data_IF_978165516569
#
_entry.id   IF_978165516569
#
_cell.length_a   1.000
_cell.length_b   1.000
_cell.length_c   1.000
_cell.angle_alpha   90.00
_cell.angle_beta   90.00
_cell.angle_gamma   90.00
#
_symmetry.space_group_name_H-M   'P 1'
#
loop_
_entity.id
_entity.type
_entity.pdbx_description
1 polymer ?
#
# COMPACT_ATOMS: atom_id res chain seq x y z
N UNK A 1 -16.30 4.07 -11.37
CA UNK A 1 -15.48 2.57 -10.87
C UNK A 1 -14.57 3.14 -10.52
N UNK A 2 -13.74 2.66 -9.50
CA UNK A 2 -12.74 3.17 -9.01
C UNK A 2 -12.03 1.92 -8.16
N UNK A 3 -10.90 1.82 -9.59
CA UNK A 3 -10.29 0.76 -8.71
C UNK A 3 -8.63 1.12 -7.87
N UNK A 4 -8.73 0.26 -6.83
CA UNK A 4 -7.40 0.58 -6.28
C UNK A 4 -6.47 0.34 -7.07
N UNK A 5 -4.84 1.02 -6.86
CA UNK A 5 -3.85 0.64 -8.08
C UNK A 5 -3.33 -0.69 -7.41
N UNK A 6 -2.72 -1.74 -8.36
CA UNK A 6 -2.44 -3.18 -8.11
C UNK A 6 -1.06 -2.92 -8.09
N UNK A 7 0.11 -3.06 -7.15
CA UNK A 7 1.54 -2.73 -7.09
C UNK A 7 2.49 -4.02 -8.22
N UNK A 8 2.68 -3.78 -9.24
CA UNK A 8 3.60 -4.70 -9.71
C UNK A 8 5.03 -4.22 -9.59
N UNK A 9 5.68 -5.42 -9.27
CA UNK A 9 6.94 -5.73 -9.05
C UNK A 9 7.18 -6.96 -8.54
N UNK A 10 8.12 -7.88 -9.35
CA UNK A 10 8.17 -8.68 -9.71
C UNK A 10 8.96 -9.15 -8.62
N UNK A 11 8.92 -10.62 -7.77
CA UNK A 11 9.46 -10.73 -6.85
C UNK A 11 8.98 -11.91 -5.72
N UNK A 12 9.36 -13.25 -5.18
CA UNK A 12 8.60 -14.43 -5.36
C UNK A 12 7.76 -13.70 -3.92
N UNK A 13 6.78 -13.55 -3.82
CA UNK A 13 5.53 -12.49 -2.85
C UNK A 13 4.75 -14.34 -2.28
N UNK A 14 5.59 -14.74 -1.78
CA UNK A 14 4.47 -15.55 -0.46
C UNK A 14 2.91 -14.57 -0.08
N UNK A 15 2.14 -14.58 -0.30
CA UNK A 15 1.15 -14.09 -0.07
C UNK A 15 1.00 -13.67 1.62
N UNK A 16 1.62 -12.82 2.24
CA UNK A 16 1.68 -12.43 3.27
C UNK A 16 0.31 -12.14 3.59
N UNK A 17 -0.39 -13.03 4.53
CA UNK A 17 -1.72 -13.04 4.49
C UNK A 17 -2.14 -11.71 5.03
N UNK A 18 -2.76 -10.54 4.03
CA UNK A 18 -3.05 -9.13 4.59
C UNK A 18 -4.00 -9.25 5.31
N UNK A 19 -4.23 -8.65 6.55
CA UNK A 19 -6.05 -8.42 6.78
C UNK A 19 -6.64 -7.88 6.32
N UNK A 20 -7.39 -7.72 4.93
CA UNK A 20 -8.69 -7.12 4.73
C UNK A 20 -9.68 -6.49 5.34
N UNK A 21 -9.99 -5.01 5.24
CA UNK A 21 -11.12 -4.93 6.09
C UNK A 21 -11.94 -4.94 5.06
N UNK A 22 -12.83 -5.27 5.74
CA UNK A 22 -14.17 -5.19 4.65
C UNK A 22 -15.73 -4.49 5.62
N UNK A 23 -16.35 -4.33 3.86
CA UNK A 23 -17.38 -3.25 4.13
C UNK A 23 -18.98 -3.64 4.18
N UNK A 24 -19.89 -3.72 4.61
CA UNK A 24 -21.15 -3.75 4.54
C UNK A 24 -21.57 -3.42 2.86
N UNK A 25 -22.46 -4.32 2.40
CA UNK A 25 -22.84 -4.31 0.97
C UNK A 25 -24.23 -3.33 1.11
N UNK A 26 -24.78 -3.09 2.30
CA UNK A 26 -25.81 -2.67 2.52
C UNK A 26 -25.72 -1.19 2.47
N UNK A 27 -25.19 -0.51 3.69
CA UNK A 27 -24.91 0.37 4.00
C UNK A 27 -23.32 1.04 4.16
N UNK A 28 -22.58 0.29 3.79
CA UNK A 28 -21.17 0.79 3.70
C UNK A 28 -19.90 0.82 4.99
N UNK A 29 -20.56 0.37 6.06
CA UNK A 29 -20.24 0.61 7.14
C UNK A 29 -19.15 -0.63 7.42
N UNK A 30 -18.47 -0.37 8.55
CA UNK A 30 -17.23 -1.64 8.35
C UNK A 30 -18.02 -2.85 9.30
N UNK A 31 -17.72 -3.46 8.94
CA UNK A 31 -17.82 -5.26 9.71
C UNK A 31 -16.67 -5.44 10.67
N UNK A 32 -17.28 -6.04 11.78
CA UNK A 32 -16.70 -6.36 12.53
C UNK A 32 -16.39 -7.54 12.82
N UNK A 33 -15.69 -8.84 13.22
CA UNK A 33 -15.40 -9.63 13.67
C UNK A 33 -16.72 -10.35 14.29
N UNK A 34 -17.01 -11.51 14.40
CA UNK A 34 -18.11 -12.01 15.26
C UNK A 34 -18.17 -13.68 15.10
N UNK A 35 -17.81 -14.20 16.62
CA UNK A 35 -18.28 -15.39 16.52
C UNK A 35 -19.96 -16.35 16.12
N UNK A 36 -20.21 -17.11 15.29
CA UNK A 36 -20.90 -18.08 15.44
C UNK A 36 -20.82 -18.90 16.03
N UNK A 37 -21.20 -19.63 17.78
CA UNK A 37 -21.57 -20.43 18.35
C UNK A 37 -22.13 -21.70 18.26
N UNK A 38 -23.06 -21.42 17.19
CA UNK A 38 -23.59 -22.63 16.84
C UNK A 38 -23.06 -23.67 15.60
N UNK A 39 -22.30 -22.83 14.78
CA UNK A 39 -21.48 -23.79 13.96
C UNK A 39 -19.95 -23.40 13.28
N UNK A 40 -19.64 -23.20 15.26
CA UNK A 40 -18.19 -22.86 15.49
C UNK A 40 -17.18 -21.82 14.32
N UNK A 41 -17.94 -20.87 13.40
CA UNK A 41 -17.37 -20.34 12.31
C UNK A 41 -17.22 -18.75 13.15
N UNK A 42 -16.08 -18.29 12.23
CA UNK A 42 -15.73 -16.51 12.29
C UNK A 42 -16.93 -16.19 11.11
N UNK A 43 -17.41 -15.00 11.71
CA UNK A 43 -18.47 -14.40 10.79
C UNK A 43 -17.57 -12.41 10.89
N UNK A 44 -18.22 -11.90 9.81
CA UNK A 44 -18.03 -10.48 9.77
C UNK A 44 -19.39 -9.94 9.91
N UNK A 45 -19.93 -9.31 10.63
CA UNK A 45 -20.93 -8.59 10.83
C UNK A 45 -21.07 -7.02 11.04
N UNK A 46 -22.19 -6.33 10.41
CA UNK A 46 -22.06 -4.74 10.37
C UNK A 46 -23.28 -4.70 11.91
N UNK A 47 -22.43 -3.69 12.72
CA UNK A 47 -22.85 -2.96 13.85
C UNK A 47 -24.27 -2.64 13.64
N UNK A 48 -24.21 -1.95 12.12
CA UNK A 48 -25.22 -0.51 12.07
C UNK A 48 -26.86 -1.90 11.59
N UNK A 49 -26.59 -2.72 10.28
CA UNK A 49 -27.77 -3.18 9.91
C UNK A 49 -27.99 -4.64 10.39
N UNK A 50 -26.79 -5.30 11.20
CA UNK A 50 -26.49 -6.45 11.51
C UNK A 50 -26.57 -7.90 10.34
N UNK A 51 -26.69 -7.41 9.09
CA UNK A 51 -25.83 -8.35 7.99
C UNK A 51 -24.36 -8.71 8.78
N UNK A 52 -24.80 -9.94 8.31
CA UNK A 52 -23.27 -10.75 8.34
C UNK A 52 -22.58 -11.78 7.40
N UNK A 53 -21.45 -11.95 6.94
CA UNK A 53 -21.14 -12.65 5.97
C UNK A 53 -19.95 -13.23 6.53
N UNK A 54 -19.67 -14.50 6.04
CA UNK A 54 -18.99 -15.74 6.90
C UNK A 54 -17.31 -15.08 6.12
N UNK A 55 -16.17 -15.45 7.30
CA UNK A 55 -14.85 -14.57 7.23
C UNK A 55 -14.14 -15.73 6.19
N UNK A 56 -13.39 -14.63 4.79
CA UNK A 56 -12.57 -15.64 3.72
C UNK A 56 -11.26 -16.35 4.52
N UNK A 57 -10.64 -15.44 5.48
CA UNK A 57 -9.56 -15.64 6.22
C UNK A 57 -9.81 -15.51 7.95
N UNK A 58 -8.63 -16.33 8.28
CA UNK A 58 -9.61 -16.72 10.04
C UNK A 58 -8.03 -15.34 11.03
N UNK A 59 -7.35 -14.56 10.06
CA UNK A 59 -6.87 -14.28 10.76
C UNK A 59 -7.68 -12.65 10.65
N UNK A 60 -7.56 -12.30 12.21
CA UNK A 60 -8.22 -10.84 12.64
C UNK A 60 -7.82 -9.82 12.95
N UNK A 61 -6.18 -9.87 13.02
CA UNK A 61 -5.45 -8.51 13.24
C UNK A 61 -3.84 -9.44 12.83
N UNK A 62 -3.23 -8.52 12.59
CA UNK A 62 -1.83 -8.95 12.57
C UNK A 62 -1.02 -7.77 12.80
N UNK A 63 -0.27 -8.00 13.87
CA UNK A 63 0.97 -6.79 13.98
C UNK A 63 2.12 -7.17 13.52
N UNK A 64 2.37 -6.22 12.21
CA UNK A 64 3.97 -6.34 12.03
C UNK A 64 4.85 -5.17 12.37
N UNK A 65 5.71 -5.93 13.58
CA UNK A 65 6.84 -5.18 13.94
C UNK A 65 7.92 -4.57 12.60
N UNK A 66 8.34 -5.61 11.81
CA UNK A 66 9.40 -5.37 11.19
C UNK A 66 8.54 -5.26 9.49
N UNK A 67 8.58 -4.00 9.18
CA UNK A 67 8.00 -3.76 7.55
C UNK A 67 8.29 -2.92 6.83
N UNK A 68 8.96 -4.17 5.83
CA UNK A 68 9.56 -3.41 4.52
C UNK A 68 8.92 -2.76 3.75
N UNK A 69 7.72 -2.52 3.76
CA UNK A 69 6.63 -1.76 2.95
C UNK A 69 6.96 -0.48 2.94
N UNK A 70 7.30 0.08 3.88
CA UNK A 70 7.73 1.69 4.07
C UNK A 70 8.70 2.32 2.53
N UNK A 71 9.94 1.76 2.51
CA UNK A 71 10.82 2.19 1.72
C UNK A 71 9.84 2.66 0.22
N UNK A 72 8.89 2.13 -0.19
CA UNK A 72 8.39 2.71 -1.35
C UNK A 72 7.24 2.51 -1.94
N UNK A 73 6.95 3.16 -0.53
CA UNK A 73 5.51 3.79 -0.23
C UNK A 73 4.72 5.06 -1.13
N UNK A 74 4.00 4.98 -1.82
CA UNK A 74 3.67 6.26 -2.63
C UNK A 74 4.74 6.76 -3.68
N UNK A 75 5.80 5.71 -4.06
CA UNK A 75 6.12 6.39 -5.19
C UNK A 75 5.14 7.57 -6.21
N UNK A 76 5.34 8.41 -6.40
CA UNK A 76 4.10 9.35 -7.19
C UNK A 76 5.15 9.46 -8.28
N UNK A 77 4.53 9.54 -9.51
CA UNK A 77 5.41 9.84 -10.70
C UNK A 77 5.40 11.28 -11.23
N UNK A 78 5.33 12.15 -10.08
CA UNK A 78 5.16 14.03 -10.11
C UNK A 78 6.52 13.76 -9.16
N UNK A 79 7.16 13.23 -8.13
CA UNK A 79 7.83 13.23 -7.54
C UNK A 79 9.47 14.47 -7.94
N UNK A 80 9.80 13.70 -9.46
CA UNK A 80 10.44 14.62 -9.89
C UNK A 80 9.97 16.12 -10.36
N UNK A 81 8.87 16.12 -10.42
CA UNK A 81 8.58 18.32 -10.72
C UNK A 81 8.75 18.89 -9.87
N UNK A 82 8.87 18.37 -8.00
CA UNK A 82 8.85 19.23 -7.08
C UNK A 82 10.41 19.84 -6.76
N UNK A 83 10.75 20.63 -6.92
CA UNK A 83 11.93 21.65 -6.87
C UNK A 83 12.72 21.22 -5.56
N UNK A 84 11.92 21.08 -4.63
CA UNK A 84 12.40 20.88 -3.38
C UNK A 84 13.10 19.48 -3.15
N UNK A 85 12.89 18.11 -3.99
CA UNK A 85 13.57 17.29 -3.71
C UNK A 85 14.72 17.20 -4.71
N UNK A 86 15.78 16.84 -4.66
CA UNK A 86 16.84 16.76 -5.07
C UNK A 86 17.36 15.81 -5.83
N UNK A 87 17.79 16.64 -7.39
CA UNK A 87 17.93 15.72 -8.52
C UNK A 87 19.01 14.68 -8.22
N UNK A 88 19.18 13.36 -8.29
CA UNK A 88 20.50 12.57 -7.73
C UNK A 88 21.43 13.01 -8.76
N UNK A 89 22.69 13.62 -8.63
CA UNK A 89 23.61 14.00 -9.54
C UNK A 89 24.31 12.82 -10.65
N UNK A 90 23.83 11.85 -10.32
CA UNK A 90 23.67 10.86 -11.87
C UNK A 90 22.38 10.23 -12.28
N UNK A 91 22.24 9.71 -13.52
CA UNK A 91 21.28 9.05 -13.91
C UNK A 91 21.23 7.58 -13.56
N UNK A 92 19.89 7.25 -12.80
CA UNK A 92 19.84 5.88 -11.97
C UNK A 92 19.71 4.79 -12.91
N UNK A 93 19.32 5.03 -14.64
CA UNK A 93 19.21 4.15 -15.61
C UNK A 93 20.20 3.88 -16.77
N UNK A 94 21.02 4.90 -17.02
CA UNK A 94 22.56 4.72 -17.22
C UNK A 94 23.52 5.24 -16.63
N UNK A 95 23.42 5.66 -15.55
CA UNK A 95 24.83 6.06 -15.08
C UNK A 95 25.65 7.46 -15.41
N UNK A 96 24.51 8.38 -16.02
CA UNK A 96 25.56 8.82 -16.37
C UNK A 96 25.14 10.45 -15.81
N UNK A 97 26.45 11.53 -15.15
CA UNK A 97 25.97 12.67 -14.58
C UNK A 97 25.00 13.68 -15.43
N UNK A 98 24.18 13.95 -14.24
CA UNK A 98 23.67 14.75 -14.68
C UNK A 98 23.43 16.41 -14.61
N UNK A 99 23.48 17.36 -16.35
CA UNK A 99 23.77 18.64 -16.13
C UNK A 99 22.47 19.37 -16.63
N UNK A 100 22.99 20.78 -16.13
CA UNK A 100 21.68 21.62 -16.41
C UNK A 100 22.08 22.04 -17.79
N UNK A 101 21.09 21.65 -19.01
CA UNK A 101 20.88 21.70 -20.27
C UNK A 101 21.34 23.30 -20.74
N UNK A 102 20.90 24.00 -19.93
CA UNK A 102 20.93 25.09 -20.21
C UNK A 102 22.71 26.04 -19.93
N UNK A 103 23.07 25.40 -18.58
CA UNK A 103 24.22 26.64 -18.29
C UNK A 103 25.70 25.26 -18.28
N UNK A 104 25.12 24.08 -18.38
CA UNK A 104 26.16 23.40 -18.51
C UNK A 104 26.87 22.83 -17.06
N UNK A 105 26.45 23.30 -16.18
CA UNK A 105 26.74 23.15 -14.51
C UNK A 105 26.13 21.48 -13.94
N UNK A 106 26.86 20.60 -13.73
CA UNK A 106 26.67 19.74 -12.63
C UNK A 106 25.87 19.90 -11.57
N UNK A 107 25.40 19.28 -11.13
CA UNK A 107 24.45 19.91 -9.76
C UNK A 107 25.12 19.87 -8.60
N UNK A 108 25.55 20.83 -7.84
CA UNK A 108 26.51 20.62 -6.72
C UNK A 108 25.63 20.42 -5.69
N UNK A 109 25.62 18.80 -6.17
CA UNK A 109 24.72 18.38 -4.17
C UNK A 109 26.18 18.48 -2.76
N UNK A 110 24.78 19.07 -1.97
CA UNK A 110 25.72 19.58 -0.75
C UNK A 110 25.97 18.33 -0.23
N UNK A 111 26.54 18.59 0.88
CA UNK A 111 27.18 17.42 1.98
C UNK A 111 26.04 17.62 2.92
#
# INVERSE_FOLDING_TARGET
>A
MSASPSSSAGGDTKPSEQVHFRFCRECSNLLYPKEDRANNRLMFTCRTCHVGEPASSYCVYQNKLNTQVGDTAGVTQDVGSDPTVSLPGFCTLCGDEIACFSCGEMSEDGE
#
